data_IF_092082234918
#
_entry.id   IF_092082234918
#
_cell.length_a   1.000
_cell.length_b   1.000
_cell.length_c   1.000
_cell.angle_alpha   90.00
_cell.angle_beta   90.00
_cell.angle_gamma   90.00
#
_symmetry.space_group_name_H-M   'P 1'
#
loop_
_entity.id
_entity.type
_entity.pdbx_description
1 polymer ?
#
# COMPACT_ATOMS: atom_id res chain seq x y z
N UNK A 1 13.19 -36.99 -21.72
CA UNK A 1 12.91 -36.34 -20.05
C UNK A 1 12.92 -34.95 -20.23
N UNK A 2 13.95 -34.22 -19.83
CA UNK A 2 13.67 -32.83 -19.59
C UNK A 2 13.59 -32.18 -20.89
N UNK A 3 13.58 -32.75 -22.09
CA UNK A 3 12.70 -32.05 -23.15
C UNK A 3 11.24 -31.82 -23.17
N UNK A 4 11.10 -32.59 -22.88
CA UNK A 4 9.43 -33.01 -22.57
C UNK A 4 8.59 -31.96 -21.60
N UNK A 5 9.61 -32.10 -20.44
CA UNK A 5 9.04 -31.21 -19.51
C UNK A 5 9.28 -29.94 -19.37
N UNK A 6 10.38 -28.95 -20.46
CA UNK A 6 10.50 -27.72 -20.69
C UNK A 6 9.56 -27.34 -21.67
N UNK A 7 8.77 -28.52 -22.73
CA UNK A 7 7.94 -27.88 -23.56
C UNK A 7 6.88 -28.08 -23.28
N UNK A 8 6.55 -28.52 -22.32
CA UNK A 8 5.43 -28.99 -21.10
C UNK A 8 4.69 -27.70 -21.10
N UNK A 9 5.80 -26.96 -19.54
CA UNK A 9 6.52 -25.69 -19.06
C UNK A 9 5.81 -24.58 -20.16
N UNK A 10 6.77 -24.61 -21.29
CA UNK A 10 6.37 -23.62 -22.60
C UNK A 10 5.28 -23.64 -22.41
N UNK A 11 4.67 -24.60 -23.31
CA UNK A 11 2.91 -24.54 -23.72
C UNK A 11 1.72 -24.03 -22.53
N UNK A 12 2.14 -24.57 -21.10
CA UNK A 12 1.33 -24.38 -20.48
C UNK A 12 1.08 -22.87 -20.14
N UNK A 13 2.28 -22.06 -19.74
CA UNK A 13 2.78 -20.77 -19.61
C UNK A 13 2.42 -20.00 -20.68
N UNK A 14 2.65 -20.42 -22.36
CA UNK A 14 1.86 -19.69 -23.12
C UNK A 14 0.51 -19.59 -23.43
N UNK A 15 -0.14 -21.11 -22.97
CA UNK A 15 -1.57 -21.18 -22.73
C UNK A 15 -2.51 -20.21 -21.50
N UNK A 16 -1.53 -19.79 -20.26
CA UNK A 16 -2.17 -18.83 -19.48
C UNK A 16 -1.92 -17.70 -19.49
N UNK A 17 -0.80 -17.38 -20.55
CA UNK A 17 -0.82 -15.70 -21.24
C UNK A 17 -1.36 -15.27 -22.77
N UNK A 18 -2.24 -16.59 -22.79
CA UNK A 18 -3.05 -16.21 -24.05
C UNK A 18 -4.72 -16.15 -23.42
N UNK A 19 -4.80 -16.24 -22.29
CA UNK A 19 -6.37 -16.08 -21.35
C UNK A 19 -6.76 -14.58 -21.36
N UNK A 20 -7.36 -13.96 -21.49
CA UNK A 20 -7.15 -12.86 -21.48
C UNK A 20 -8.07 -12.58 -20.18
N UNK A 21 -7.06 -11.35 -19.37
CA UNK A 21 -7.26 -10.67 -18.11
C UNK A 21 -8.51 -9.81 -18.34
N UNK A 22 -9.65 -9.84 -17.37
CA UNK A 22 -10.92 -8.88 -16.83
C UNK A 22 -10.76 -7.84 -16.53
N UNK A 23 -11.03 -6.68 -16.96
CA UNK A 23 -10.54 -5.55 -16.34
C UNK A 23 -11.71 -5.27 -15.04
N UNK A 24 -13.07 -5.20 -15.35
CA UNK A 24 -14.02 -4.79 -14.52
C UNK A 24 -13.75 -5.50 -12.93
N UNK A 25 -13.18 -6.74 -12.64
CA UNK A 25 -12.56 -6.28 -11.07
C UNK A 25 -11.99 -5.58 -10.87
N UNK A 26 -10.97 -5.20 -11.38
CA UNK A 26 -10.30 -4.13 -10.95
C UNK A 26 -10.61 -2.80 -10.74
N UNK A 27 -11.68 -2.09 -11.64
CA UNK A 27 -11.96 -1.07 -11.08
C UNK A 27 -12.91 -0.91 -10.07
N UNK A 28 -12.68 0.26 -9.17
CA UNK A 28 -12.95 0.38 -7.76
C UNK A 28 -14.40 0.83 -7.96
N UNK A 29 -15.65 0.59 -7.02
CA UNK A 29 -16.74 0.92 -7.20
C UNK A 29 -16.69 1.37 -5.65
N UNK A 30 -18.22 2.52 -5.81
CA UNK A 30 -18.36 2.90 -4.66
C UNK A 30 -19.25 1.80 -3.64
N UNK A 31 -19.77 0.50 -3.65
CA UNK A 31 -19.95 -0.31 -2.87
C UNK A 31 -18.75 -1.70 -3.94
N UNK A 32 -18.42 -2.64 -2.77
CA UNK A 32 -17.71 -3.30 -3.15
C UNK A 32 -18.42 -4.97 -3.54
N UNK A 33 -18.94 -4.93 -2.36
CA UNK A 33 -20.25 -6.20 -2.14
C UNK A 33 -20.77 -6.38 -3.27
N UNK A 34 -21.28 -5.53 -3.95
CA UNK A 34 -22.01 -5.53 -5.34
C UNK A 34 -21.62 -5.88 -6.53
N UNK A 35 -20.28 -5.61 -6.87
CA UNK A 35 -19.80 -5.87 -8.12
C UNK A 35 -18.70 -7.18 -8.24
N UNK A 36 -17.99 -6.80 -9.40
CA UNK A 36 -16.93 -8.13 -9.28
C UNK A 36 -15.82 -8.47 -8.46
N UNK A 37 -15.50 -7.77 -7.39
CA UNK A 37 -15.02 -7.51 -6.62
C UNK A 37 -14.35 -9.11 -5.92
N UNK A 38 -15.54 -9.85 -6.15
CA UNK A 38 -15.18 -11.20 -5.53
C UNK A 38 -14.75 -12.03 -6.62
N UNK A 39 -14.41 -11.72 -7.96
CA UNK A 39 -13.44 -11.87 -8.95
C UNK A 39 -12.02 -11.64 -8.99
N UNK A 40 -11.80 -10.96 -8.17
CA UNK A 40 -10.27 -10.73 -7.91
C UNK A 40 -9.90 -12.00 -7.42
N UNK A 41 -8.43 -11.86 -7.90
CA UNK A 41 -7.54 -13.30 -7.05
C UNK A 41 -7.48 -13.17 -6.04
N UNK A 42 -7.60 -14.50 -5.09
CA UNK A 42 -7.52 -14.28 -3.28
C UNK A 42 -6.13 -14.64 -2.94
N UNK A 43 -5.97 -13.12 -2.13
CA UNK A 43 -4.45 -12.99 -1.76
C UNK A 43 -4.25 -14.21 -0.74
N UNK A 44 -5.23 -14.19 0.08
CA UNK A 44 -4.86 -14.84 0.87
C UNK A 44 -4.84 -16.67 0.31
N UNK A 45 -4.79 -16.71 -0.65
CA UNK A 45 -4.50 -18.17 -1.41
C UNK A 45 -2.69 -18.15 -1.61
N UNK A 46 -2.25 -16.94 -2.03
CA UNK A 46 -0.76 -16.88 -2.61
C UNK A 46 -0.01 -17.35 -1.10
N UNK A 47 1.38 -17.79 -1.77
CA UNK A 47 2.53 -17.49 -0.72
C UNK A 47 2.67 -16.25 -0.31
N UNK A 48 3.47 -16.29 1.06
CA UNK A 48 3.89 -14.45 1.37
C UNK A 48 5.08 -14.71 2.34
N UNK A 49 5.93 -13.59 1.97
CA UNK A 49 7.24 -13.63 2.36
C UNK A 49 6.79 -13.90 4.13
N UNK A 50 7.81 -14.90 4.77
CA UNK A 50 8.07 -14.77 6.28
C UNK A 50 8.18 -13.43 6.76
N UNK A 51 7.39 -12.60 7.77
CA UNK A 51 7.15 -11.16 8.23
C UNK A 51 8.58 -11.15 9.85
N UNK A 52 9.18 -10.08 9.68
CA UNK A 52 10.09 -9.81 10.19
C UNK A 52 8.69 -8.87 11.29
N UNK A 53 9.35 -8.50 12.65
CA UNK A 53 8.97 -7.75 13.66
C UNK A 53 9.78 -7.38 14.82
N UNK A 54 9.45 -6.17 15.13
CA UNK A 54 9.89 -5.85 16.57
C UNK A 54 9.59 -6.89 17.99
N UNK A 55 10.46 -7.15 18.73
CA UNK A 55 9.94 -7.65 19.69
C UNK A 55 9.75 -6.81 20.84
N UNK A 56 9.67 -5.47 20.42
CA UNK A 56 8.80 -4.63 21.43
C UNK A 56 8.13 -3.42 21.02
N UNK A 57 6.95 -3.51 21.70
CA UNK A 57 6.23 -2.34 20.58
C UNK A 57 6.49 -1.14 20.70
N UNK A 58 6.36 -0.38 19.40
CA UNK A 58 6.51 0.92 19.07
C UNK A 58 6.24 1.72 19.92
N UNK A 59 7.18 2.78 20.77
CA UNK A 59 6.20 3.40 21.77
C UNK A 59 5.68 3.10 23.47
N UNK A 60 6.19 1.99 23.58
CA UNK A 60 6.38 1.14 24.79
C UNK A 60 7.45 1.84 25.91
N UNK A 61 7.14 2.04 26.92
CA UNK A 61 7.96 2.79 27.84
C UNK A 61 8.75 1.80 28.79
N UNK A 62 9.68 2.35 28.97
CA UNK A 62 11.07 1.59 30.49
C UNK A 62 10.36 1.49 31.60
N UNK A 63 11.01 1.54 32.29
CA UNK A 63 10.76 1.27 33.58
C UNK A 63 10.20 2.92 34.01
N UNK A 64 11.47 3.86 33.84
CA UNK A 64 11.65 4.58 34.14
C UNK A 64 10.89 5.84 33.70
N UNK A 65 9.97 6.01 32.89
CA UNK A 65 8.69 6.08 32.30
C UNK A 65 9.34 7.22 30.53
N UNK A 66 10.35 6.57 30.05
CA UNK A 66 10.60 7.11 28.73
C UNK A 66 10.35 6.04 27.89
N UNK A 67 10.66 6.84 26.82
CA UNK A 67 10.30 5.98 25.65
C UNK A 67 11.24 5.04 25.19
N UNK A 68 11.35 3.65 24.94
CA UNK A 68 11.90 2.80 24.43
C UNK A 68 12.76 3.09 23.26
N UNK A 69 14.09 3.28 23.08
CA UNK A 69 14.38 3.37 21.70
C UNK A 69 13.62 2.75 20.40
N UNK A 70 13.64 3.22 19.45
CA UNK A 70 13.38 2.59 18.48
C UNK A 70 14.53 1.58 17.80
N UNK A 71 14.32 0.71 16.82
CA UNK A 71 15.41 -0.58 16.33
C UNK A 71 16.36 0.85 15.28
N UNK A 72 17.29 0.12 15.11
CA UNK A 72 18.47 0.87 13.74
C UNK A 72 17.31 1.05 12.53
N UNK A 73 18.17 1.42 11.45
CA UNK A 73 17.36 2.20 10.32
C UNK A 73 17.23 0.90 9.80
N UNK A 74 16.03 0.89 9.01
CA UNK A 74 15.71 -0.64 8.39
C UNK A 74 15.20 -1.87 8.94
N UNK A 75 15.54 -1.67 9.95
CA UNK A 75 15.02 -2.82 11.42
C UNK A 75 13.53 -2.74 10.88
N UNK A 76 12.43 -3.68 11.31
CA UNK A 76 11.39 -3.64 11.30
C UNK A 76 10.84 -2.96 12.50
N UNK A 77 9.76 -2.34 12.23
CA UNK A 77 9.35 -1.24 12.95
C UNK A 77 7.92 -1.67 14.43
N UNK A 78 7.33 -2.04 13.40
CA UNK A 78 6.11 -2.88 13.67
C UNK A 78 6.26 -4.20 15.00
N UNK A 79 6.14 -4.39 16.12
CA UNK A 79 5.25 -5.41 16.59
C UNK A 79 4.27 -6.31 15.78
N UNK A 80 4.43 -7.81 16.56
CA UNK A 80 3.44 -8.19 15.92
C UNK A 80 1.82 -8.11 16.12
N UNK A 81 1.67 -7.18 17.35
CA UNK A 81 0.30 -6.65 17.66
C UNK A 81 0.03 -5.72 17.09
N UNK A 82 1.35 -4.18 16.83
CA UNK A 82 1.20 -3.05 15.81
C UNK A 82 0.73 -3.28 14.76
N UNK A 83 1.13 -4.89 13.45
CA UNK A 83 1.11 -4.85 12.82
C UNK A 83 -0.18 -5.35 12.37
N UNK A 84 -0.99 -5.99 13.10
CA UNK A 84 -2.38 -6.61 13.29
C UNK A 84 -2.92 -5.72 13.25
N UNK A 85 -2.79 -4.86 14.53
CA UNK A 85 -3.62 -3.63 14.76
C UNK A 85 -3.48 -2.46 13.42
N UNK A 86 -2.36 -2.07 12.78
CA UNK A 86 -2.67 -1.33 11.73
C UNK A 86 -3.96 -1.87 10.47
N UNK A 87 -3.45 -3.89 10.20
CA UNK A 87 -4.05 -4.27 9.52
C UNK A 87 -5.54 -4.10 9.88
N UNK A 88 -6.04 -3.97 10.95
CA UNK A 88 -7.18 -4.24 11.12
C UNK A 88 -8.01 -2.72 11.18
N UNK A 89 -7.26 -1.42 11.66
CA UNK A 89 -7.60 0.02 11.14
C UNK A 89 -7.84 -0.24 9.71
N UNK A 90 -6.97 -0.34 8.50
CA UNK A 90 -7.08 -0.17 7.72
C UNK A 90 -8.25 -0.93 6.74
N UNK A 91 -8.25 -1.93 7.31
CA UNK A 91 -9.49 -3.17 6.67
C UNK A 91 -11.25 -2.69 7.06
N UNK A 92 -10.73 -2.18 8.15
CA UNK A 92 -12.13 -1.92 9.36
C UNK A 92 -12.34 -0.53 8.62
N UNK A 93 -11.65 0.30 8.23
CA UNK A 93 -11.68 1.96 7.73
C UNK A 93 -12.43 1.70 6.23
N UNK A 94 -11.94 0.88 5.23
CA UNK A 94 -11.85 0.05 4.14
C UNK A 94 -13.36 -0.39 4.13
N UNK A 95 -13.15 -1.45 4.89
CA UNK A 95 -15.05 -2.12 4.89
C UNK A 95 -16.49 -0.80 4.87
N UNK A 96 -16.35 -0.22 6.20
CA UNK A 96 -17.04 1.06 6.46
C UNK A 96 -17.33 1.77 5.55
N UNK A 97 -15.80 2.27 4.63
CA UNK A 97 -16.44 3.04 3.08
C UNK A 97 -16.81 2.14 2.29
N UNK A 98 -16.49 1.08 2.24
CA UNK A 98 -17.47 0.28 0.80
C UNK A 98 -18.41 -0.07 0.91
N UNK A 99 -18.73 -0.86 2.47
CA UNK A 99 -20.44 -0.69 2.66
C UNK A 99 -20.97 0.01 2.51
N UNK A 100 -20.81 1.60 2.69
CA UNK A 100 -21.46 2.49 2.91
C UNK A 100 -21.47 3.43 1.30
N UNK A 101 -21.39 3.04 0.48
CA UNK A 101 -21.08 3.25 -1.07
C UNK A 101 -20.14 4.84 -1.09
N UNK A 102 -18.69 4.54 -0.33
CA UNK A 102 -17.39 5.18 -0.20
C UNK A 102 -16.27 4.95 -0.89
N UNK A 103 -16.40 3.60 -1.16
CA UNK A 103 -15.41 2.54 -1.82
C UNK A 103 -14.69 3.20 -2.90
N UNK A 104 -15.18 4.16 -3.49
CA UNK A 104 -14.35 4.73 -4.40
C UNK A 104 -13.61 6.38 -3.84
N UNK A 105 -13.58 6.54 -2.32
CA UNK A 105 -13.64 7.85 -2.28
C UNK A 105 -12.65 8.13 -1.28
N UNK A 106 -11.52 6.77 -1.45
CA UNK A 106 -10.69 7.29 -1.00
C UNK A 106 -9.57 6.31 -1.61
N UNK A 107 -8.34 6.43 -1.18
CA UNK A 107 -6.87 5.43 -2.15
C UNK A 107 -5.85 5.07 -0.61
N UNK A 108 -5.15 4.02 -0.78
CA UNK A 108 -3.65 4.13 -0.50
C UNK A 108 -3.08 5.43 -0.93
N UNK A 109 -2.41 6.05 -0.18
CA UNK A 109 -0.90 6.92 0.62
C UNK A 109 0.10 7.25 0.51
N UNK A 110 1.07 7.22 0.08
CA UNK A 110 2.42 7.89 0.67
C UNK A 110 3.22 6.63 1.10
N UNK A 111 3.57 6.19 1.81
CA UNK A 111 4.28 5.24 2.30
C UNK A 111 3.35 4.05 2.19
N UNK A 112 2.40 3.64 2.49
CA UNK A 112 1.37 2.71 2.12
C UNK A 112 0.94 2.33 0.60
N UNK A 113 0.67 3.15 -0.21
CA UNK A 113 0.78 3.35 -1.32
C UNK A 113 2.21 2.67 -2.36
N UNK A 114 3.34 3.29 -1.63
CA UNK A 114 5.02 2.93 -1.80
C UNK A 114 5.05 1.22 -1.42
N UNK A 115 4.38 0.86 -0.39
CA UNK A 115 4.32 -0.17 -0.02
C UNK A 115 3.66 -1.26 -0.92
N UNK A 116 2.62 -1.13 -0.85
CA UNK A 116 2.05 -1.69 -2.30
C UNK A 116 2.51 -2.22 -3.77
N UNK A 117 3.37 -0.70 -4.03
CA UNK A 117 4.03 -0.67 -5.22
C UNK A 117 5.34 -1.97 -5.21
N UNK A 118 5.83 -1.98 -3.84
CA UNK A 118 7.41 -2.01 -3.89
C UNK A 118 7.11 -3.63 -3.33
N UNK A 119 6.68 -3.87 -1.90
CA UNK A 119 6.76 -5.30 -1.65
C UNK A 119 5.21 -5.68 -1.59
N UNK A 120 4.08 -5.26 -2.43
CA UNK A 120 2.73 -5.77 -2.39
C UNK A 120 2.36 -5.79 -0.32
N UNK A 121 2.78 -4.95 -0.19
CA UNK A 121 2.83 -5.43 1.72
C UNK A 121 3.36 -3.89 1.94
N UNK A 122 3.26 -3.67 3.99
CA UNK A 122 4.04 -2.84 3.87
C UNK A 122 5.10 -2.52 4.26
N UNK A 123 5.72 -1.30 4.00
CA UNK A 123 7.64 -1.50 3.80
C UNK A 123 7.92 -1.74 5.05
N UNK A 124 8.98 -2.71 5.39
CA UNK A 124 9.19 -3.37 6.30
C UNK A 124 9.53 -2.92 7.55
N UNK A 125 10.04 -1.37 7.05
CA UNK A 125 10.92 -0.26 8.20
C UNK A 125 10.12 0.73 8.04
N UNK A 126 8.45 0.83 7.78
CA UNK A 126 7.68 1.82 8.07
C UNK A 126 6.78 2.02 9.46
N UNK A 127 6.70 3.20 9.61
CA UNK A 127 5.76 3.09 11.05
C UNK A 127 4.53 3.24 11.02
N UNK A 128 3.81 3.59 9.98
CA UNK A 128 2.51 4.27 9.78
C UNK A 128 1.51 3.99 8.96
N UNK A 129 0.45 4.07 8.54
CA UNK A 129 -0.36 3.68 7.07
C UNK A 129 -1.35 5.15 7.13
N UNK A 130 -1.11 4.97 5.73
CA UNK A 130 -1.58 6.39 5.28
C UNK A 130 -2.95 6.14 4.08
N UNK A 131 -3.83 7.14 4.07
CA UNK A 131 -4.65 7.08 3.48
C UNK A 131 -5.11 8.26 2.75
N UNK A 132 -5.86 8.71 1.67
CA UNK A 132 -6.44 9.95 1.66
C UNK A 132 -7.89 9.82 0.55
N UNK A 133 -8.53 10.72 1.07
CA UNK A 133 -10.05 10.62 1.32
C UNK A 133 -10.52 11.62 -0.03
N UNK A 134 -11.68 11.23 -0.29
CA UNK A 134 -12.55 12.87 -0.75
C UNK A 134 -13.04 13.43 0.31
N UNK A 135 -12.84 15.04 0.52
CA UNK A 135 -13.13 15.86 1.78
C UNK A 135 -15.00 15.93 1.64
N UNK A 136 -15.11 16.09 0.59
CA UNK A 136 -16.59 16.12 0.74
C UNK A 136 -17.49 15.17 1.43
N UNK A 137 -17.30 13.76 1.20
CA UNK A 137 -17.91 12.82 2.09
C UNK A 137 -17.46 12.58 3.45
N UNK A 138 -16.39 13.71 4.21
CA UNK A 138 -15.95 13.60 5.37
C UNK A 138 -17.14 13.90 6.74
N UNK A 139 -18.06 14.69 6.17
CA UNK A 139 -18.86 14.55 6.82
C UNK A 139 -20.17 13.08 7.44
N UNK A 140 -20.04 12.45 5.88
CA UNK A 140 -20.71 11.13 6.43
C UNK A 140 -19.86 10.23 7.28
N UNK A 141 -18.46 10.04 7.04
CA UNK A 141 -17.35 9.37 7.21
C UNK A 141 -17.69 9.85 9.41
N UNK A 142 -17.77 11.06 9.73
CA UNK A 142 -17.31 11.39 10.93
C UNK A 142 -18.88 10.69 11.56
N UNK A 143 -19.88 10.33 10.76
CA UNK A 143 -21.43 10.11 11.42
C UNK A 143 -20.82 8.84 11.34
N UNK A 144 -20.22 7.71 10.42
CA UNK A 144 -20.22 6.35 10.23
C UNK A 144 -19.52 5.98 11.52
N UNK A 145 -18.37 6.65 11.97
CA UNK A 145 -17.66 6.30 13.00
C UNK A 145 -18.02 6.75 14.66
N UNK A 146 -19.33 7.20 14.74
CA UNK A 146 -19.82 7.30 15.29
C UNK A 146 -20.48 5.94 16.08
N UNK A 147 -20.61 5.06 15.51
CA UNK A 147 -21.31 3.59 15.70
C UNK A 147 -20.01 2.97 16.22
N UNK A 148 -18.46 3.18 15.68
CA UNK A 148 -17.71 2.11 16.82
C UNK A 148 -16.91 2.98 18.35
N UNK A 149 -17.44 3.72 18.43
CA UNK A 149 -17.54 4.75 19.80
C UNK A 149 -17.92 3.20 20.80
N UNK A 150 -17.22 2.99 22.05
CA UNK A 150 -15.77 4.09 22.50
C UNK A 150 -14.80 3.03 21.88
N UNK A 151 -14.75 2.06 21.00
CA UNK A 151 -13.60 0.85 20.94
C UNK A 151 -12.96 1.62 19.47
N UNK A 152 -13.30 2.39 18.93
CA UNK A 152 -12.49 3.33 18.22
C UNK A 152 -12.67 4.69 17.99
N UNK A 153 -12.04 5.08 17.43
CA UNK A 153 -11.77 7.14 17.76
C UNK A 153 -11.51 7.43 16.02
N UNK A 154 -12.59 8.24 15.72
CA UNK A 154 -11.78 8.93 14.55
C UNK A 154 -12.19 10.49 15.06
N UNK A 155 -10.73 10.60 14.62
CA UNK A 155 -10.22 12.15 15.03
C UNK A 155 -10.16 13.15 13.91
N UNK A 156 -10.91 13.90 13.92
CA UNK A 156 -11.09 14.87 12.70
C UNK A 156 -10.16 15.93 13.05
N UNK A 157 -9.97 16.30 11.52
CA UNK A 157 -9.06 17.52 11.70
C UNK A 157 -9.45 18.45 10.53
N UNK A 158 -8.80 19.30 10.44
CA UNK A 158 -9.60 20.56 8.64
C UNK A 158 -8.40 19.90 7.74
N UNK A 159 -7.24 19.02 7.71
CA UNK A 159 -6.37 18.59 6.73
C UNK A 159 -5.96 17.32 7.18
N UNK A 160 -5.99 16.58 8.36
CA UNK A 160 -5.71 15.67 8.33
C UNK A 160 -6.49 15.12 9.12
N UNK A 161 -6.92 13.72 9.58
CA UNK A 161 -7.42 12.89 10.32
C UNK A 161 -6.76 11.38 10.92
N UNK A 162 -7.13 11.35 12.35
CA UNK A 162 -6.64 10.29 12.71
C UNK A 162 -7.42 8.89 13.47
N UNK A 163 -7.44 7.70 12.52
CA UNK A 163 -8.09 6.59 13.38
C UNK A 163 -7.76 5.81 13.80
N UNK A 164 -8.06 5.48 15.15
CA UNK A 164 -7.05 4.58 15.90
C UNK A 164 -8.21 3.72 17.10
N UNK A 165 -7.76 2.94 17.86
CA UNK A 165 -8.38 2.63 19.15
C UNK A 165 -8.04 3.17 19.97
N UNK A 166 -9.59 3.11 21.57
CA UNK A 166 -9.10 3.83 22.84
C UNK A 166 -7.84 3.48 23.16
N UNK A 167 -7.43 4.02 23.81
CA UNK A 167 -6.36 4.39 25.06
C UNK A 167 -6.25 3.01 25.64
N UNK A 168 -5.15 2.08 25.25
CA UNK A 168 -4.88 0.89 25.87
C UNK A 168 -5.16 1.08 27.21
N UNK A 169 -5.32 -0.10 27.85
CA UNK A 169 -5.68 -0.43 29.33
C UNK A 169 -4.33 -0.42 29.95
N UNK A 170 -4.01 0.04 31.67
CA UNK A 170 -2.55 0.54 32.01
C UNK A 170 -2.36 -1.25 32.29
N UNK A 171 -2.98 -1.88 32.34
CA UNK A 171 -3.06 -3.61 32.45
C UNK A 171 -1.99 -4.12 31.58
N UNK A 172 -2.52 -3.64 30.36
CA UNK A 172 -1.76 -4.11 28.92
C UNK A 172 -0.69 -3.25 28.76
N UNK A 173 -0.04 -2.29 29.40
CA UNK A 173 0.96 -1.14 28.66
C UNK A 173 2.14 -1.77 28.48
N UNK A 174 2.40 -3.34 29.37
CA UNK A 174 3.36 -3.96 28.81
C UNK A 174 3.97 -5.47 28.16
N UNK A 175 2.25 -4.95 27.49
CA UNK A 175 2.36 -6.63 26.49
C UNK A 175 1.85 -5.93 25.26
N UNK A 176 2.20 -6.82 24.24
CA UNK A 176 2.32 -6.48 22.70
C UNK A 176 0.32 -6.49 22.50
N UNK A 177 -0.10 -5.83 22.71
CA UNK A 177 -1.59 -5.82 22.47
C UNK A 177 -1.92 -5.03 21.47
N UNK A 178 -2.88 -5.38 20.49
CA UNK A 178 -3.52 -4.51 19.61
C UNK A 178 -4.12 -3.36 20.04
N UNK A 179 -3.93 -2.18 20.63
CA UNK A 179 -4.49 -1.04 21.07
C UNK A 179 -3.57 0.20 21.00
N UNK A 180 -4.45 0.89 20.35
CA UNK A 180 -3.32 2.30 20.68
C UNK A 180 -2.42 2.96 21.91
N UNK A 181 -1.59 3.87 22.04
CA UNK A 181 -1.06 4.46 22.95
C UNK A 181 -0.83 5.92 22.91
N UNK A 182 -0.65 6.50 24.24
CA UNK A 182 -0.37 7.95 24.17
C UNK A 182 1.15 8.09 24.14
N UNK A 183 1.86 8.17 23.01
CA UNK A 183 3.14 8.13 22.61
C UNK A 183 3.72 9.76 22.27
N UNK A 184 3.14 10.57 22.34
CA UNK A 184 2.98 11.99 22.35
C UNK A 184 2.56 12.91 22.64
N UNK A 185 3.05 14.45 23.19
CA UNK A 185 2.34 15.39 23.33
C UNK A 185 0.64 15.49 22.43
N UNK A 186 0.31 14.96 21.53
CA UNK A 186 -0.69 15.14 20.38
C UNK A 186 -1.96 14.27 20.73
N UNK A 187 -3.09 14.27 20.92
CA UNK A 187 -4.23 14.38 21.30
C UNK A 187 -4.57 13.29 20.29
N UNK A 188 -3.62 12.74 19.84
CA UNK A 188 -4.46 11.14 19.27
C UNK A 188 -3.07 9.96 19.94
N UNK A 189 -3.37 8.73 19.21
CA UNK A 189 -2.67 7.60 20.11
C UNK A 189 -1.88 7.15 19.01
N UNK A 190 -0.96 6.33 19.07
CA UNK A 190 -0.68 5.18 17.97
C UNK A 190 -0.37 4.24 18.31
N UNK A 191 -0.32 2.90 17.61
CA UNK A 191 -0.86 3.11 16.14
C UNK A 191 -2.10 3.84 15.86
N UNK A 192 -1.55 4.64 14.63
CA UNK A 192 -3.29 5.58 13.69
C UNK A 192 -3.28 4.97 12.28
N UNK A 193 -4.25 4.91 11.92
CA UNK A 193 -4.24 5.15 10.18
C UNK A 193 -4.60 6.61 9.93
N UNK A 194 -3.12 7.25 9.29
CA UNK A 194 -3.15 8.38 8.89
C UNK A 194 -4.37 8.77 7.97
N UNK A 195 -5.19 9.68 7.92
CA UNK A 195 -6.02 10.09 6.78
C UNK A 195 -6.18 11.50 6.42
N UNK A 196 -5.60 11.63 5.00
CA UNK A 196 -5.29 13.18 4.22
C UNK A 196 -6.50 13.52 3.50
N UNK A 197 -6.57 14.16 2.61
CA UNK A 197 -7.98 14.87 2.42
C UNK A 197 -7.59 15.18 0.49
N UNK A 198 -8.12 15.51 -0.19
CA UNK A 198 -8.23 15.47 -1.32
C UNK A 198 -9.40 16.39 -1.44
N UNK A 199 -9.43 17.32 -2.54
CA UNK A 199 -10.36 18.03 -3.35
C UNK A 199 -10.18 17.87 -5.37
N UNK A 200 -11.39 17.84 -5.99
CA UNK A 200 -11.70 17.62 -7.03
C UNK A 200 -12.11 18.52 -7.91
N UNK A 201 -12.24 18.85 -9.14
CA UNK A 201 -12.92 19.56 -10.04
C UNK A 201 -12.87 18.87 -11.15
N UNK A 202 -13.55 19.40 -12.58
CA UNK A 202 -13.78 18.55 -13.66
C UNK A 202 -12.16 17.59 -14.20
N UNK A 203 -11.11 18.59 -13.72
CA UNK A 203 -9.90 18.98 -15.00
C UNK A 203 -8.74 18.14 -13.51
N UNK A 204 -8.83 18.49 -12.27
CA UNK A 204 -7.66 18.10 -11.24
C UNK A 204 -8.14 17.75 -9.98
N UNK A 205 -7.22 16.51 -9.33
CA UNK A 205 -7.30 16.69 -7.78
C UNK A 205 -6.27 17.46 -7.33
N UNK A 206 -6.90 17.46 -6.09
CA UNK A 206 -5.90 18.40 -5.08
C UNK A 206 -5.80 17.85 -3.80
N UNK A 207 -4.64 17.55 -3.48
CA UNK A 207 -3.95 16.82 -1.83
C UNK A 207 -4.33 18.08 -1.30
N UNK A 208 -4.56 18.30 0.03
CA UNK A 208 -4.23 19.38 1.06
C UNK A 208 -3.19 18.48 1.90
N UNK A 209 -2.33 19.27 2.22
CA UNK A 209 -0.97 18.83 2.95
C UNK A 209 -1.14 19.43 3.97
N UNK A 210 -0.57 19.19 5.55
CA UNK A 210 -0.50 19.04 6.56
C UNK A 210 -0.10 20.57 7.54
N UNK A 211 0.94 21.48 5.83
CA UNK A 211 0.70 22.91 6.32
C UNK A 211 0.01 23.52 5.24
N UNK A 212 -0.97 23.31 4.76
CA UNK A 212 -1.66 23.69 4.13
C UNK A 212 -1.04 24.22 2.66
N UNK A 213 -0.43 23.82 2.23
CA UNK A 213 0.10 23.88 0.37
C UNK A 213 -0.73 22.64 -0.25
N UNK A 214 -0.72 23.03 -1.68
CA UNK A 214 -1.85 21.53 -2.55
C UNK A 214 -1.03 21.13 -2.95
N UNK A 215 -1.03 19.86 -3.42
CA UNK A 215 -0.56 19.02 -4.34
C UNK A 215 -1.63 18.44 -5.11
N UNK A 216 -0.96 18.74 -6.33
CA UNK A 216 -2.25 18.71 -7.56
C UNK A 216 -1.65 17.69 -8.51
N UNK A 217 -2.70 16.93 -9.31
CA UNK A 217 -2.91 16.34 -10.46
C UNK A 217 -3.67 16.22 -11.23
N UNK A 218 -3.36 16.34 -12.88
CA UNK A 218 -4.66 16.53 -13.59
C UNK A 218 -5.50 14.90 -13.17
N UNK A 219 -6.84 15.15 -13.78
CA UNK A 219 -8.04 13.98 -13.50
C UNK A 219 -7.94 12.32 -13.64
N UNK A 220 -6.99 12.80 -14.90
CA UNK A 220 -6.64 11.68 -15.68
C UNK A 220 -5.61 10.49 -14.90
N UNK A 221 -4.63 11.27 -14.01
CA UNK A 221 -3.85 10.50 -13.11
C UNK A 221 -4.35 9.97 -12.06
N UNK A 222 -5.53 10.34 -12.14
CA UNK A 222 -5.99 9.60 -10.25
C UNK A 222 -6.93 8.68 -11.11
N UNK A 223 -8.10 9.06 -11.68
CA UNK A 223 -9.14 8.33 -11.70
C UNK A 223 -9.36 8.09 -13.15
N UNK A 224 -10.04 6.54 -13.08
CA UNK A 224 -10.56 5.59 -12.61
C UNK A 224 -9.38 4.88 -11.13
N UNK A 225 -10.55 4.91 -9.98
CA UNK A 225 -9.78 4.04 -9.38
C UNK A 225 -9.05 2.85 -9.60
N UNK A 226 -7.84 1.85 -9.11
CA UNK A 226 -7.90 0.33 -9.61
C UNK A 226 -7.70 0.17 -8.10
N UNK A 227 -7.53 -1.33 -8.25
CA UNK A 227 -7.25 -1.79 -6.83
C UNK A 227 -5.60 -2.74 -6.86
N UNK A 228 -5.31 -2.56 -6.06
CA UNK A 228 -4.23 -3.26 -5.98
C UNK A 228 -3.77 -3.93 -4.56
N UNK A 229 -2.97 -5.23 -4.73
CA UNK A 229 -2.49 -5.97 -3.74
C UNK A 229 -1.89 -4.84 -2.26
N UNK A 230 -2.56 -4.85 -1.27
CA UNK A 230 -1.90 -4.59 0.35
C UNK A 230 -1.90 -5.53 1.06
N UNK A 231 -0.81 -6.65 1.63
CA UNK A 231 -1.03 -7.78 2.22
C UNK A 231 -1.91 -8.76 1.69
N UNK A 232 -2.69 -9.47 2.49
CA UNK A 232 -3.82 -10.06 2.03
C UNK A 232 -5.10 -9.61 1.79
N UNK A 233 -5.32 -8.57 1.09
CA UNK A 233 -6.51 -7.75 0.72
C UNK A 233 -6.29 -6.51 -0.29
N UNK A 234 -7.12 -5.78 -1.13
CA UNK A 234 -7.15 -5.64 -2.06
C UNK A 234 -7.56 -3.70 -1.79
N UNK A 235 -6.98 -3.07 -2.56
CA UNK A 235 -7.09 -1.54 -1.72
C UNK A 235 -7.06 -0.59 -3.06
N UNK A 236 -7.98 0.27 -3.21
CA UNK A 236 -7.86 1.85 -3.84
C UNK A 236 -6.65 2.38 -4.20
N UNK A 237 -6.95 2.38 -5.68
CA UNK A 237 -5.68 3.21 -5.98
C UNK A 237 -5.20 4.82 -6.92
N UNK A 238 -4.74 5.15 -7.21
CA UNK A 238 -4.57 6.05 -8.53
C UNK A 238 -4.24 5.26 -9.83
N UNK A 239 -5.27 6.01 -10.44
CA UNK A 239 -4.93 4.55 -12.33
C UNK A 239 -3.68 5.10 -12.56
N UNK A 240 -2.88 6.25 -12.69
CA UNK A 240 -1.81 6.08 -12.23
C UNK A 240 -0.67 6.22 -11.10
N UNK A 241 -0.51 5.41 -10.45
CA UNK A 241 0.20 4.87 -9.19
C UNK A 241 1.24 5.67 -9.03
N UNK A 242 2.19 5.13 -10.05
CA UNK A 242 3.60 5.60 -9.69
C UNK A 242 3.70 7.41 -10.56
N UNK A 243 2.99 7.69 -11.29
CA UNK A 243 2.61 8.94 -11.21
C UNK A 243 2.24 9.87 -9.99
N UNK A 244 1.34 9.71 -9.83
CA UNK A 244 0.56 10.10 -8.38
C UNK A 244 2.39 10.05 -7.10
N UNK A 245 2.94 8.88 -6.80
CA UNK A 245 3.80 8.32 -6.20
C UNK A 245 5.17 9.24 -6.23
N UNK A 246 5.23 9.25 -7.33
CA UNK A 246 6.98 10.97 -7.76
C UNK A 246 6.59 11.71 -7.38
N UNK A 247 5.54 12.17 -6.73
CA UNK A 247 5.32 13.44 -6.14
C UNK A 247 5.26 13.64 -4.32
N UNK A 248 5.19 12.36 -3.42
CA UNK A 248 5.30 12.03 -2.84
C UNK A 248 6.18 11.91 -2.20
N UNK A 249 7.13 10.58 -2.58
CA UNK A 249 8.67 9.92 -1.62
C UNK A 249 9.10 10.09 -2.67
N UNK A 250 10.54 10.11 -2.68
CA UNK A 250 11.30 9.54 -2.76
C UNK A 250 12.19 8.67 -4.06
N UNK A 251 12.00 9.53 -5.35
CA UNK A 251 12.15 7.50 -6.11
C UNK A 251 13.34 7.21 -6.42
N UNK A 252 14.30 7.75 -5.96
CA UNK A 252 16.07 7.18 -6.81
C UNK A 252 16.27 6.00 -5.88
N UNK A 253 17.54 5.04 -6.43
CA UNK A 253 17.68 3.61 -6.10
C UNK A 253 17.76 3.74 -4.94
N UNK A 254 17.12 4.30 -4.00
CA UNK A 254 17.81 4.45 -2.48
C UNK A 254 16.66 4.09 -1.47
N UNK A 255 16.72 3.26 -0.53
CA UNK A 255 15.39 2.99 0.32
C UNK A 255 16.03 4.27 1.20
N UNK A 256 14.94 5.14 1.95
CA UNK A 256 14.73 5.58 2.62
C UNK A 256 13.86 6.06 3.98
N UNK A 257 14.65 5.94 5.38
CA UNK A 257 13.52 6.43 6.19
C UNK A 257 13.60 7.92 6.41
N UNK A 258 12.35 8.47 6.52
CA UNK A 258 12.04 9.40 6.66
C UNK A 258 12.39 9.97 7.74
N UNK A 259 12.36 11.76 7.55
CA UNK A 259 12.92 12.62 9.04
C UNK A 259 11.48 12.47 10.54
N UNK A 260 10.06 12.35 9.88
CA UNK A 260 9.27 12.63 10.84
C UNK A 260 9.28 11.47 11.20
N UNK A 261 9.15 11.02 12.41
CA UNK A 261 8.68 10.17 13.62
C UNK A 261 7.54 9.92 14.24
N UNK A 262 6.34 8.93 13.53
CA UNK A 262 5.21 9.37 13.47
C UNK A 262 4.52 8.33 15.11
N UNK A 263 5.44 8.04 15.52
CA UNK A 263 5.05 7.12 16.83
C UNK A 263 5.32 8.26 17.79
N UNK A 264 6.39 9.02 17.84
CA UNK A 264 6.24 9.76 18.74
C UNK A 264 6.20 11.44 18.38
N UNK A 265 5.46 11.65 17.01
CA UNK A 265 5.51 13.02 16.35
C UNK A 265 6.43 13.82 16.51
N UNK A 266 7.78 13.70 16.26
CA UNK A 266 8.75 14.71 16.11
C UNK A 266 9.53 14.24 15.20
N UNK A 267 10.83 15.06 15.12
CA UNK A 267 11.82 14.64 13.99
C UNK A 267 12.98 13.56 14.34
N UNK A 268 13.56 13.37 13.62
CA UNK A 268 14.71 12.43 13.71
C UNK A 268 15.52 12.57 12.50
N UNK A 269 17.12 12.15 12.80
CA UNK A 269 17.88 11.78 11.64
C UNK A 269 17.33 11.17 10.54
N UNK A 270 16.79 11.06 9.38
CA UNK A 270 17.21 10.69 7.86
C UNK A 270 18.12 9.57 7.51
N UNK A 271 17.89 8.60 7.17
CA UNK A 271 19.07 7.31 6.83
C UNK A 271 18.56 7.18 5.41
N UNK A 272 19.58 6.67 4.93
CA UNK A 272 19.48 6.09 3.32
C UNK A 272 20.81 5.06 2.79
N UNK A 273 19.96 3.78 2.25
CA UNK A 273 21.03 2.89 1.83
C UNK A 273 20.53 2.46 0.57
N UNK A 274 21.12 2.15 -0.29
CA UNK A 274 20.70 1.59 -1.67
C UNK A 274 19.67 0.40 -1.23
N UNK A 275 18.38 -0.19 -2.31
CA UNK A 275 17.45 -0.90 -2.23
C UNK A 275 17.96 -2.04 -2.12
N UNK A 276 18.83 -2.32 -3.37
CA UNK A 276 19.45 -3.57 -3.77
C UNK A 276 20.23 -4.08 -2.32
N UNK A 277 20.42 -3.42 -1.67
CA UNK A 277 21.43 -3.99 -0.42
C UNK A 277 20.33 -4.82 0.44
N UNK A 278 19.01 -3.81 0.84
CA UNK A 278 18.10 -4.61 1.43
C UNK A 278 16.84 -5.45 0.63
N UNK A 279 17.39 -6.03 -0.69
CA UNK A 279 16.78 -7.36 -1.38
C UNK A 279 17.06 -8.60 -1.34
N UNK A 280 18.20 -8.35 -0.24
CA UNK A 280 18.36 -10.23 0.51
C UNK A 280 17.85 -10.60 1.38
N UNK A 281 16.85 -9.72 2.30
CA UNK A 281 15.88 -9.70 3.41
C UNK A 281 14.80 -9.64 2.99
N UNK A 282 14.47 -8.35 2.49
CA UNK A 282 12.65 -8.39 2.03
C UNK A 282 12.83 -8.63 1.21
N UNK A 283 11.49 -9.07 -0.03
CA UNK A 283 11.28 -9.15 -0.91
C UNK A 283 10.62 -7.62 -1.75
N UNK A 284 11.26 -7.83 -3.02
CA UNK A 284 10.58 -6.38 -3.78
C UNK A 284 9.65 -7.11 -4.75
N UNK A 285 9.07 -5.99 -5.53
CA UNK A 285 8.19 -6.69 -6.93
C UNK A 285 9.01 -6.31 -7.86
N UNK A 286 9.51 -7.24 -8.61
CA UNK A 286 9.38 -6.77 -9.95
C UNK A 286 8.74 -6.96 -11.09
N UNK A 287 8.63 -6.51 -12.45
CA UNK A 287 7.85 -6.10 -12.80
C UNK A 287 7.90 -6.25 -14.59
N UNK A 288 7.22 -6.90 -15.33
CA UNK A 288 7.72 -6.91 -16.63
C UNK A 288 5.95 -6.72 -17.47
N UNK A 289 6.00 -6.08 -18.75
CA UNK A 289 4.98 -6.33 -19.40
C UNK A 289 4.29 -7.84 -20.19
N UNK A 290 3.27 -8.31 -19.31
CA UNK A 290 3.02 -9.45 -19.85
C UNK A 290 2.43 -9.52 -21.46
N UNK A 291 2.36 -10.52 -22.35
CA UNK A 291 1.43 -10.44 -23.38
C UNK A 291 0.23 -11.45 -23.40
N UNK A 292 -0.65 -10.61 -21.98
CA UNK A 292 -1.50 -11.05 -21.96
C UNK A 292 -2.71 -10.10 -22.44
N UNK A 293 -3.84 -10.78 -22.99
CA UNK A 293 -4.97 -9.59 -23.70
C UNK A 293 -5.70 -8.62 -22.42
N UNK A 294 -5.71 -7.38 -22.77
CA UNK A 294 -6.99 -7.28 -21.23
C UNK A 294 -8.00 -6.67 -22.27
N UNK A 295 -9.05 -7.12 -21.69
CA UNK A 295 -10.32 -6.85 -22.19
C UNK A 295 -11.36 -6.14 -21.10
N UNK A 296 -12.60 -5.71 -21.82
CA UNK A 296 -13.72 -5.61 -20.68
C UNK A 296 -14.86 -5.60 -21.95
N UNK A 297 -15.57 -6.02 -21.32
CA UNK A 297 -17.19 -5.94 -21.61
C UNK A 297 -18.45 -4.77 -21.53
N UNK A 298 -18.20 -3.92 -20.40
CA UNK A 298 -18.57 -2.91 -20.06
C UNK A 298 -17.63 -1.34 -20.84
N UNK A 299 -16.23 -1.16 -20.75
CA UNK A 299 -15.72 -0.38 -21.53
C UNK A 299 -14.94 -0.91 -22.62
N UNK A 300 -15.73 -0.84 -23.31
CA UNK A 300 -14.74 -0.92 -25.02
C UNK A 300 -13.88 0.44 -25.02
N UNK A 301 -12.91 0.59 -25.20
CA UNK A 301 -12.22 1.28 -25.96
C UNK A 301 -11.26 2.41 -25.12
N UNK A 302 -11.08 3.48 -24.66
CA UNK A 302 -10.01 4.35 -24.50
C UNK A 302 -9.55 4.09 -23.17
N UNK A 303 -9.98 3.67 -22.24
CA UNK A 303 -9.78 3.06 -20.82
C UNK A 303 -8.74 1.86 -20.77
N UNK A 304 -9.65 0.80 -21.64
CA UNK A 304 -8.45 -0.60 -21.83
C UNK A 304 -7.31 -0.07 -22.56
N UNK A 305 -7.09 0.90 -23.73
CA UNK A 305 -6.17 1.11 -25.08
C UNK A 305 -4.91 2.13 -23.83
N UNK A 306 -5.85 2.91 -22.69
CA UNK A 306 -4.86 3.32 -21.71
C UNK A 306 -3.96 2.37 -20.70
N UNK A 307 -4.22 1.03 -20.80
CA UNK A 307 -3.42 0.17 -19.46
C UNK A 307 -3.31 -0.63 -20.61
N UNK A 308 -1.98 -1.91 -19.52
CA UNK A 308 -1.39 -2.87 -20.49
C UNK A 308 -1.53 -4.30 -19.02
N UNK A 309 -1.50 -5.44 -19.03
CA UNK A 309 -0.87 -5.98 -18.25
C UNK A 309 0.14 -6.46 -17.87
N UNK A 310 0.42 -6.35 -16.27
CA UNK A 310 1.77 -5.99 -15.83
C UNK A 310 1.61 -7.72 -15.25
N UNK A 311 2.54 -8.19 -15.53
CA UNK A 311 3.81 -9.20 -14.95
C UNK A 311 4.03 -8.99 -13.33
N UNK A 312 3.56 -8.48 -12.36
CA UNK A 312 3.81 -8.91 -10.97
C UNK A 312 4.56 -9.49 -10.31
N UNK A 313 6.24 -9.87 -10.08
CA UNK A 313 6.71 -11.11 -9.38
C UNK A 313 7.90 -10.11 -7.62
N UNK A 314 6.74 -11.04 -6.90
CA UNK A 314 7.55 -10.69 -5.55
C UNK A 314 8.44 -11.45 -5.69
N UNK A 315 9.94 -11.16 -5.34
CA UNK A 315 11.29 -11.53 -5.33
C UNK A 315 11.75 -11.53 -3.86
N UNK A 316 12.69 -12.34 -3.34
CA UNK A 316 13.89 -12.38 -2.63
C UNK A 316 15.23 -12.47 -3.54
N UNK A 317 16.00 -12.07 -3.40
CA UNK A 317 17.82 -12.08 -3.77
C UNK A 317 18.18 -12.68 -2.78
N UNK A 318 18.72 -14.06 -3.27
CA UNK A 318 19.56 -14.93 -2.52
C UNK A 318 21.15 -14.38 -2.96
N UNK A 319 21.85 -13.83 -2.45
CA UNK A 319 23.18 -13.69 -2.67
C UNK A 319 24.33 -14.40 -2.82
N UNK A 320 23.98 -15.57 -1.68
CA UNK A 320 24.76 -16.90 -1.43
C UNK A 320 24.57 -17.82 -2.60
N UNK A 321 23.40 -17.65 -3.61
CA UNK A 321 23.14 -19.01 -4.62
C UNK A 321 23.21 -17.81 -5.51
N UNK A 322 22.95 -16.81 -5.66
CA UNK A 322 23.29 -15.85 -6.48
C UNK A 322 21.62 -15.62 -7.37
N UNK A 323 21.00 -16.57 -6.55
CA UNK A 323 19.26 -16.75 -7.34
C UNK A 323 18.22 -16.06 -6.84
N UNK A 324 17.13 -15.76 -7.60
CA UNK A 324 15.75 -15.17 -7.39
C UNK A 324 14.99 -16.07 -6.82
N UNK A 325 14.14 -15.66 -5.85
CA UNK A 325 13.41 -16.75 -5.31
C UNK A 325 11.82 -15.97 -5.68
N UNK A 326 11.19 -16.54 -6.57
CA UNK A 326 9.92 -16.26 -6.31
C UNK A 326 8.78 -16.48 -5.54
N UNK A 327 8.02 -15.72 -4.61
CA UNK A 327 7.59 -15.79 -3.42
C UNK A 327 6.17 -16.03 -3.70
N UNK A 328 5.43 -15.22 -4.90
CA UNK A 328 4.21 -15.21 -5.57
C UNK A 328 4.45 -14.25 -6.72
N UNK A 329 3.78 -14.61 -7.70
CA UNK A 329 3.16 -13.65 -9.10
C UNK A 329 1.89 -13.42 -9.16
N UNK A 330 1.34 -12.03 -9.89
CA UNK A 330 0.31 -11.58 -10.27
C UNK A 330 0.18 -11.06 -11.44
N UNK A 331 -1.15 -11.12 -12.47
CA UNK A 331 -1.31 -10.09 -13.30
C UNK A 331 -2.57 -9.38 -13.34
N UNK A 332 -1.92 -7.89 -13.37
CA UNK A 332 -3.02 -6.48 -12.97
C UNK A 332 -2.72 -5.57 -14.00
N UNK A 333 -3.96 -5.02 -14.21
CA UNK A 333 -3.98 -4.13 -15.17
C UNK A 333 -3.58 -2.88 -14.91
N UNK A 334 -2.47 -2.34 -15.32
CA UNK A 334 -1.78 -0.92 -14.64
C UNK A 334 -1.88 -0.18 -15.49
N UNK A 335 -1.47 1.11 -15.95
CA UNK A 335 -0.70 2.02 -16.51
C UNK A 335 0.57 1.31 -16.86
N UNK A 336 1.23 2.32 -18.08
CA UNK A 336 2.23 1.31 -19.34
C UNK A 336 3.48 2.17 -18.21
N UNK A 337 3.30 2.98 -17.42
CA UNK A 337 4.49 4.19 -16.51
C UNK A 337 4.78 2.86 -15.63
N UNK A 338 4.33 2.11 -14.81
CA UNK A 338 4.15 1.27 -14.11
C UNK A 338 5.00 -0.27 -14.20
N UNK A 339 4.60 -0.86 -15.52
CA UNK A 339 4.55 -2.03 -15.96
C UNK A 339 5.99 -2.19 -16.38
N UNK A 340 6.38 -1.07 -16.77
CA UNK A 340 8.11 -0.54 -16.77
C UNK A 340 8.99 -0.54 -15.64
N UNK A 341 8.82 -0.27 -14.44
CA UNK A 341 9.16 0.24 -13.71
C UNK A 341 10.34 -0.13 -13.16
N UNK A 342 11.59 0.31 -12.82
CA UNK A 342 12.76 -0.73 -12.09
C UNK A 342 12.43 -0.82 -10.88
N UNK A 343 12.66 -2.33 -10.42
CA UNK A 343 12.51 -2.76 -9.04
C UNK A 343 13.41 -2.03 -8.08
N UNK A 344 13.59 -1.68 -7.83
CA UNK A 344 14.92 -1.27 -6.71
C UNK A 344 14.66 0.98 -7.25
N UNK A 345 14.87 1.04 -8.35
CA UNK A 345 15.02 3.03 -8.68
C UNK A 345 13.35 3.33 -9.40
N UNK A 346 12.81 3.68 -8.81
CA UNK A 346 11.75 3.97 -8.97
C UNK A 346 11.62 5.63 -10.15
N UNK A 347 13.13 6.15 -10.05
CA UNK A 347 13.39 7.41 -10.76
C UNK A 347 13.48 6.97 -12.33
N UNK A 348 13.50 5.61 -13.19
CA UNK A 348 13.83 4.70 -13.82
C UNK A 348 12.53 3.98 -14.27
N UNK A 349 12.38 3.36 -15.56
CA UNK A 349 12.15 2.51 -16.46
C UNK A 349 12.87 1.67 -16.82
N UNK A 350 12.66 0.52 -16.81
CA UNK A 350 13.21 -0.59 -17.17
C UNK A 350 13.73 -0.48 -18.85
N UNK A 351 14.18 -0.07 -19.36
CA UNK A 351 13.96 0.62 -20.89
C UNK A 351 14.36 -0.29 -21.76
N UNK A 352 15.12 -1.79 -20.54
CA UNK A 352 15.42 -3.12 -21.57
C UNK A 352 14.64 -3.65 -21.68
N UNK A 353 13.52 -3.50 -22.75
CA UNK A 353 12.17 -4.53 -23.68
C UNK A 353 11.53 -3.55 -24.74
N UNK A 354 12.56 -2.53 -25.08
CA UNK A 354 11.43 -1.68 -26.11
C UNK A 354 12.45 -1.75 -27.39
N UNK A 355 13.46 -3.11 -27.46
CA UNK A 355 14.18 -3.56 -28.79
C UNK A 355 14.20 -4.85 -28.82
N UNK A 356 13.00 -5.54 -29.79
CA UNK A 356 13.00 -6.66 -30.43
C UNK A 356 11.37 -6.46 -31.34
#
# INVERSE_FOLDING_TARGET
MEDFLLQARSSAQDKFESDPLLLEPFLVKAYWNLTEYNLLPDLAELRWPRTEYSNVPAGSLDSDGTVIPRPAAFEPVFSKGQRALFTRLLSLFADVMSTSGLGDKFILNAGTLHGSLRHHDFIPYDEDVDVCVDKEVLPKIITLFQEYKPEYVFRYGKRLSKFYTRRIPTQLEAVDSEYSRNTSKYPWLYPALDICYYTKNDTHVHEILADGQVRTWARSVFFPLLFRPFGFRWYPTPFNSIRYLRTLVAQGPNCIRVEWDHVTESERKRSSIPCKVLGNRYAFVERSKANRPLVSSRFPGKLVNNLVVSRERLVVWNKNEVSLTVVHELYLPVHPDLASLDTYDYSRNNINELLI
#
